data_IF_884046028046
#
_entry.id   IF_884046028046
#
_cell.length_a   1.000
_cell.length_b   1.000
_cell.length_c   1.000
_cell.angle_alpha   90.00
_cell.angle_beta   90.00
_cell.angle_gamma   90.00
#
_symmetry.space_group_name_H-M   'P 1'
#
loop_
_entity.id
_entity.type
_entity.pdbx_description
1 polymer ?
#
# COMPACT_ATOMS: atom_id res chain seq x y z
N UNK A 1 15.29 15.42 -18.78
CA UNK A 1 14.41 14.15 -19.49
C UNK A 1 13.05 13.63 -18.91
N UNK A 2 12.69 14.07 -17.54
CA UNK A 2 11.50 14.09 -16.52
C UNK A 2 10.65 14.84 -17.44
N UNK A 3 10.55 15.84 -18.09
CA UNK A 3 9.10 16.49 -19.14
C UNK A 3 8.72 14.94 -20.00
N UNK A 4 9.45 14.44 -20.41
CA UNK A 4 8.56 13.28 -21.38
C UNK A 4 7.72 12.12 -20.48
N UNK A 5 8.04 11.65 -19.44
CA UNK A 5 6.69 10.90 -18.15
C UNK A 5 5.59 12.52 -18.18
N UNK A 6 6.07 13.10 -17.96
CA UNK A 6 4.67 14.86 -17.82
C UNK A 6 4.44 14.61 -18.93
N UNK A 7 4.37 14.37 -20.05
CA UNK A 7 3.80 14.67 -21.62
C UNK A 7 3.22 13.84 -21.74
N UNK A 8 3.50 12.37 -21.50
CA UNK A 8 2.88 11.03 -21.71
C UNK A 8 1.50 10.71 -20.67
N UNK A 9 1.60 11.29 -19.19
CA UNK A 9 0.24 11.29 -18.15
C UNK A 9 -0.87 12.31 -18.79
N UNK A 10 0.40 13.52 -19.17
CA UNK A 10 -0.54 14.28 -19.37
C UNK A 10 -1.52 14.70 -21.11
N UNK A 11 -0.92 13.59 -21.96
CA UNK A 11 -1.32 13.22 -23.15
C UNK A 11 -2.52 12.02 -22.78
N UNK A 12 -2.48 11.24 -22.39
CA UNK A 12 -3.68 10.26 -21.89
C UNK A 12 -4.85 11.25 -21.13
N UNK A 13 -4.21 11.72 -20.10
CA UNK A 13 -5.87 12.81 -19.27
C UNK A 13 -6.19 13.96 -20.35
N UNK A 14 -5.55 15.09 -21.40
CA UNK A 14 -5.86 15.12 -22.42
C UNK A 14 -6.67 14.44 -23.23
N UNK A 15 -6.24 13.43 -23.63
CA UNK A 15 -7.62 12.28 -24.23
C UNK A 15 -8.56 11.81 -23.48
N UNK A 16 -8.29 11.80 -22.23
CA UNK A 16 -9.47 11.26 -21.19
C UNK A 16 -10.45 12.56 -20.99
N UNK A 17 -9.52 13.51 -21.07
CA UNK A 17 -10.34 14.69 -20.83
C UNK A 17 -11.67 15.22 -22.05
N UNK A 18 -10.85 15.25 -23.10
CA UNK A 18 -11.55 15.20 -24.29
C UNK A 18 -12.99 14.11 -24.35
N UNK A 19 -12.58 12.69 -24.08
CA UNK A 19 -13.52 11.49 -24.01
C UNK A 19 -14.56 11.78 -22.75
N UNK A 20 -14.39 12.82 -21.66
CA UNK A 20 -15.11 12.92 -20.81
C UNK A 20 -16.30 14.10 -21.72
N UNK A 21 -15.54 14.82 -21.69
CA UNK A 21 -16.42 16.08 -22.26
C UNK A 21 -17.43 15.78 -23.39
N UNK A 22 -16.77 15.03 -24.05
CA UNK A 22 -17.76 13.68 -25.36
C UNK A 22 -18.80 12.47 -24.59
N UNK A 23 -18.52 12.46 -23.33
CA UNK A 23 -19.41 11.33 -22.51
C UNK A 23 -20.73 11.73 -22.03
N UNK A 24 -20.91 13.52 -22.32
CA UNK A 24 -22.00 13.71 -21.52
C UNK A 24 -23.59 13.11 -21.89
N UNK A 25 -23.69 12.35 -22.75
CA UNK A 25 -24.36 10.84 -23.01
C UNK A 25 -24.55 10.11 -21.99
N UNK A 26 -24.91 10.04 -21.02
CA UNK A 26 -25.91 8.91 -20.69
C UNK A 26 -25.56 7.27 -19.65
N UNK A 27 -24.19 7.38 -19.32
CA UNK A 27 -23.52 6.18 -18.69
C UNK A 27 -23.25 6.36 -17.47
N UNK A 28 -24.01 5.87 -16.12
CA UNK A 28 -23.80 6.17 -15.08
C UNK A 28 -21.90 5.46 -14.64
N UNK A 29 -21.72 4.38 -14.88
CA UNK A 29 -20.37 3.05 -15.00
C UNK A 29 -19.43 4.13 -15.29
N UNK A 30 -19.49 4.72 -16.26
CA UNK A 30 -18.60 5.33 -17.07
C UNK A 30 -18.26 6.60 -16.22
N UNK A 31 -18.84 7.83 -15.45
CA UNK A 31 -18.61 8.50 -15.16
C UNK A 31 -17.92 7.91 -13.48
N UNK A 32 -18.49 7.37 -12.79
CA UNK A 32 -17.88 6.32 -11.76
C UNK A 32 -16.49 6.07 -12.29
N UNK A 33 -15.60 5.46 -12.85
CA UNK A 33 -14.78 5.04 -13.10
C UNK A 33 -13.86 6.03 -13.78
N UNK A 34 -14.02 7.09 -14.46
CA UNK A 34 -13.34 8.31 -14.80
C UNK A 34 -13.19 9.12 -13.46
N UNK A 35 -14.38 9.54 -12.65
CA UNK A 35 -13.83 10.17 -10.98
C UNK A 35 -12.81 8.96 -10.63
N UNK A 36 -12.82 7.96 -10.39
CA UNK A 36 -11.76 7.13 -9.39
C UNK A 36 -10.57 7.23 -10.23
N UNK A 37 -10.01 7.71 -11.24
CA UNK A 37 -9.17 7.78 -12.33
C UNK A 37 -9.09 9.36 -11.70
N UNK A 38 -9.56 10.18 -12.01
CA UNK A 38 -9.13 11.79 -11.28
C UNK A 38 -8.72 11.56 -10.16
N UNK A 39 -9.95 11.02 -9.46
CA UNK A 39 -8.87 11.19 -8.40
C UNK A 39 -7.92 10.46 -7.73
N UNK A 40 -7.39 9.27 -8.18
CA UNK A 40 -6.20 8.77 -8.50
C UNK A 40 -4.94 9.20 -8.69
N UNK A 41 -5.42 10.42 -9.82
CA UNK A 41 -4.39 11.16 -10.57
C UNK A 41 -4.14 12.69 -9.53
N UNK A 42 -4.92 13.48 -9.34
CA UNK A 42 -5.18 14.73 -8.32
C UNK A 42 -3.98 13.37 -7.03
N UNK A 43 -4.02 12.60 -6.54
CA UNK A 43 -3.33 12.21 -5.53
C UNK A 43 -2.15 11.37 -5.54
N UNK A 44 -2.08 11.32 -6.90
CA UNK A 44 -0.78 11.29 -7.52
C UNK A 44 0.17 12.14 -7.75
N UNK A 45 -0.18 13.23 -8.03
CA UNK A 45 0.35 14.19 -8.45
C UNK A 45 0.34 15.21 -7.22
N UNK A 46 -0.16 15.12 -6.42
CA UNK A 46 0.38 15.56 -4.46
C UNK A 46 1.44 14.43 -4.00
N UNK A 47 0.94 13.37 -4.12
CA UNK A 47 2.20 12.30 -3.88
C UNK A 47 3.56 12.44 -4.16
N UNK A 48 3.38 12.89 -5.75
CA UNK A 48 4.73 12.80 -6.13
C UNK A 48 5.34 14.75 -6.09
N UNK A 49 4.26 15.35 -5.22
CA UNK A 49 5.28 16.75 -4.76
C UNK A 49 5.70 16.57 -3.17
N UNK A 50 5.11 15.86 -2.88
CA UNK A 50 5.80 15.39 -1.53
C UNK A 50 7.19 14.26 -1.43
N UNK A 51 6.39 13.44 -2.19
CA UNK A 51 8.15 12.76 -2.76
C UNK A 51 9.17 13.19 -3.19
N UNK A 52 9.05 14.26 -3.38
CA UNK A 52 10.16 15.02 -4.38
C UNK A 52 10.58 15.95 -3.31
N UNK A 53 9.98 16.19 -2.33
CA UNK A 53 10.39 17.56 -1.35
C UNK A 53 11.80 16.94 -0.70
N UNK A 54 13.19 17.94 -0.86
CA UNK A 54 13.94 17.55 -0.04
C UNK A 54 13.54 17.07 1.54
N UNK A 55 14.16 16.20 1.80
CA UNK A 55 14.09 16.12 3.45
C UNK A 55 14.44 17.07 4.38
N UNK A 56 13.46 17.42 5.70
CA UNK A 56 14.15 18.29 6.33
C UNK A 56 14.66 17.30 7.68
N UNK A 57 16.02 17.80 7.92
CA UNK A 57 16.10 16.62 8.38
C UNK A 57 15.96 16.77 10.38
N UNK A 58 14.88 17.99 10.62
CA UNK A 58 14.08 18.31 11.41
C UNK A 58 13.10 17.86 11.87
N UNK A 59 12.24 17.73 10.76
CA UNK A 59 11.14 17.19 10.37
C UNK A 59 10.67 16.08 11.46
N UNK A 60 10.02 15.97 12.92
CA UNK A 60 9.51 14.99 13.32
C UNK A 60 8.84 13.83 12.90
N UNK A 61 9.37 12.95 12.32
CA UNK A 61 8.78 11.82 12.00
C UNK A 61 7.42 11.26 12.55
N UNK A 62 6.10 11.45 11.61
CA UNK A 62 4.72 11.36 12.01
C UNK A 62 4.61 9.41 11.70
N UNK A 63 4.29 8.79 12.96
CA UNK A 63 4.69 7.75 13.17
C UNK A 63 3.23 7.44 13.50
N UNK A 64 2.50 6.61 13.06
CA UNK A 64 0.80 5.90 13.70
C UNK A 64 1.28 5.68 15.45
N UNK A 65 0.13 5.96 16.22
CA UNK A 65 0.35 5.59 17.70
C UNK A 65 -0.15 4.53 18.12
N UNK A 66 -1.44 3.67 17.39
CA UNK A 66 -1.74 2.70 17.56
C UNK A 66 -0.78 1.30 16.55
N UNK A 67 -0.24 0.47 17.24
CA UNK A 67 0.28 -0.52 16.78
C UNK A 67 0.37 -2.41 16.99
N UNK A 68 -0.18 -2.76 16.21
CA UNK A 68 -0.22 -4.40 16.91
C UNK A 68 0.85 -4.44 17.08
N UNK A 69 1.35 -5.45 18.67
CA UNK A 69 2.40 -6.20 18.95
C UNK A 69 2.26 -7.79 18.68
N UNK A 70 3.71 -8.00 17.66
CA UNK A 70 3.35 -9.27 16.89
C UNK A 70 3.76 -10.34 17.62
N UNK A 71 4.00 -10.31 18.85
CA UNK A 71 3.91 -11.13 19.87
C UNK A 71 2.64 -11.67 20.71
N UNK A 72 2.20 -10.71 21.31
CA UNK A 72 1.15 -10.55 21.83
C UNK A 72 -0.14 -10.66 20.50
N UNK A 73 -0.19 -9.68 19.40
CA UNK A 73 -1.36 -9.66 18.81
C UNK A 73 -2.44 -9.19 19.13
N UNK A 74 -1.66 -8.44 20.09
CA UNK A 74 -2.93 -7.06 20.63
C UNK A 74 -2.26 -5.82 20.46
N UNK A 75 -3.44 -4.91 20.22
CA UNK A 75 -2.94 -2.92 20.00
C UNK A 75 -2.43 -2.43 20.96
N UNK A 76 -1.24 -2.26 21.04
CA UNK A 76 -0.92 -1.49 21.95
C UNK A 76 -1.17 0.42 21.32
N UNK A 77 -1.05 1.40 22.25
CA UNK A 77 -1.65 2.78 22.18
C UNK A 77 -0.23 2.92 22.92
N UNK A 78 0.18 4.37 22.49
CA UNK A 78 1.30 4.93 22.89
C UNK A 78 0.96 6.50 22.35
N UNK A 79 1.47 7.30 24.45
CA UNK A 79 1.00 8.57 24.63
C UNK A 79 1.97 9.32 23.62
N UNK A 80 1.16 10.57 23.42
CA UNK A 80 2.14 11.81 23.26
C UNK A 80 3.20 11.82 22.94
N UNK A 81 3.99 11.68 24.57
CA UNK A 81 5.28 11.90 24.72
C UNK A 81 6.15 10.86 24.72
N UNK A 82 5.34 9.62 24.27
CA UNK A 82 6.40 8.08 23.96
C UNK A 82 6.81 8.45 22.63
N UNK A 83 8.21 8.09 22.33
CA UNK A 83 8.91 7.43 20.96
C UNK A 83 7.68 6.13 20.73
N UNK A 84 7.90 6.46 19.47
CA UNK A 84 7.26 5.33 18.79
C UNK A 84 8.14 4.41 18.05
N UNK A 85 8.06 3.26 18.61
CA UNK A 85 9.39 2.04 17.94
C UNK A 85 9.15 1.38 16.48
N UNK A 86 10.34 1.43 15.78
CA UNK A 86 10.66 1.11 14.23
C UNK A 86 9.32 -0.12 14.07
N UNK A 87 8.73 -0.24 12.77
CA UNK A 87 7.99 -0.62 12.73
C UNK A 87 7.70 -1.33 11.48
N UNK A 88 6.83 -2.50 11.51
CA UNK A 88 6.35 -3.13 9.76
C UNK A 88 5.33 -2.58 9.36
N UNK A 89 4.65 -2.51 8.27
CA UNK A 89 3.09 -1.89 7.61
C UNK A 89 3.17 -3.25 7.07
N UNK A 90 1.08 -3.69 6.84
CA UNK A 90 0.79 -4.54 6.02
C UNK A 90 -0.04 -3.62 4.83
N UNK A 91 -0.09 -4.12 3.92
CA UNK A 91 -0.44 -3.60 2.75
C UNK A 91 -1.59 -4.75 2.05
N UNK A 92 -2.81 -5.21 1.99
CA UNK A 92 -3.94 -5.90 1.74
C UNK A 92 -4.47 -5.33 1.37
N UNK A 93 -5.52 -6.27 0.08
CA UNK A 93 -7.08 -6.12 -0.17
C UNK A 93 -7.83 -6.20 0.89
N UNK A 94 -9.04 -5.41 0.79
CA UNK A 94 -9.88 -5.92 1.79
C UNK A 94 -10.43 -6.79 1.74
N UNK A 95 -11.30 -7.73 2.10
CA UNK A 95 -12.39 -8.78 1.90
C UNK A 95 -13.09 -8.66 2.56
N UNK A 96 -14.59 -7.96 1.76
CA UNK A 96 -15.64 -7.56 2.58
C UNK A 96 -16.13 -8.77 3.27
N UNK A 97 -16.77 -8.15 4.84
CA UNK A 97 -17.22 -9.12 5.68
C UNK A 97 -16.19 -9.98 6.24
N UNK A 98 -14.85 -10.33 5.94
CA UNK A 98 -14.05 -11.12 6.37
C UNK A 98 -12.72 -10.26 7.08
N UNK A 99 -12.41 -8.74 7.10
CA UNK A 99 -11.20 -7.91 7.62
C UNK A 99 -11.84 -7.68 9.05
N UNK A 100 -10.94 -7.50 10.22
CA UNK A 100 -10.92 -7.43 11.55
C UNK A 100 -11.26 -5.94 11.67
N UNK A 101 -11.78 -5.45 12.24
CA UNK A 101 -11.98 -3.87 12.49
C UNK A 101 -11.64 -3.49 13.90
N UNK A 102 -11.63 -2.48 14.10
CA UNK A 102 -10.34 -1.83 15.27
C UNK A 102 -11.12 -2.49 16.52
N UNK A 103 -12.55 -1.96 16.33
CA UNK A 103 -13.02 -2.88 17.44
C UNK A 103 -13.50 -4.02 17.71
N UNK A 104 -13.13 -5.02 16.34
CA UNK A 104 -13.09 -6.69 16.73
C UNK A 104 -11.52 -6.96 17.16
N UNK A 105 -10.34 -6.24 16.94
CA UNK A 105 -9.35 -6.25 17.24
C UNK A 105 -9.13 -6.20 18.97
N UNK A 106 -10.03 -4.95 19.50
CA UNK A 106 -10.00 -4.95 20.74
C UNK A 106 -10.58 -6.34 21.42
N UNK A 107 -11.30 -6.40 20.55
CA UNK A 107 -12.44 -7.77 21.51
C UNK A 107 -11.79 -9.19 21.04
N UNK A 108 -10.90 -9.17 20.43
CA UNK A 108 -10.06 -10.28 20.04
C UNK A 108 -9.56 -11.32 21.01
N UNK A 109 -9.15 -10.71 22.46
CA UNK A 109 -8.73 -10.82 23.49
C UNK A 109 -9.89 -12.08 24.39
N UNK A 110 -11.12 -11.67 24.26
CA UNK A 110 -12.34 -12.19 25.01
C UNK A 110 -12.20 -13.54 24.85
N UNK A 111 -12.71 -14.48 25.57
CA UNK A 111 -13.11 -15.76 25.20
C UNK A 111 -14.08 -15.86 24.24
N UNK A 112 -15.16 -15.01 24.48
CA UNK A 112 -16.13 -15.08 23.68
C UNK A 112 -15.46 -14.93 21.91
N UNK A 113 -14.67 -14.34 22.07
CA UNK A 113 -13.92 -13.63 20.47
C UNK A 113 -13.90 -14.95 19.26
N UNK A 114 -14.19 -16.34 19.47
CA UNK A 114 -14.02 -17.39 19.03
C UNK A 114 -14.30 -17.16 17.50
N UNK A 115 -15.37 -16.59 16.96
CA UNK A 115 -15.99 -16.34 15.68
C UNK A 115 -15.36 -14.76 15.26
N UNK A 116 -14.97 -13.97 15.46
CA UNK A 116 -13.64 -13.27 15.01
C UNK A 116 -12.40 -14.03 14.95
N UNK A 117 -11.71 -14.61 15.52
CA UNK A 117 -10.75 -15.60 14.99
C UNK A 117 -10.75 -16.26 14.48
N UNK A 118 -11.78 -16.23 13.95
CA UNK A 118 -12.40 -17.77 12.67
C UNK A 118 -12.09 -16.46 11.46
N UNK A 119 -11.91 -15.75 11.74
CA UNK A 119 -12.10 -14.89 10.23
C UNK A 119 -10.76 -15.10 9.26
N UNK A 120 -10.83 -14.57 7.77
CA UNK A 120 -9.07 -14.54 7.31
C UNK A 120 -8.81 -13.84 7.71
N UNK A 121 -9.53 -12.66 7.72
CA UNK A 121 -8.58 -10.80 8.01
C UNK A 121 -7.90 -11.87 9.47
N UNK A 122 -8.51 -12.39 10.36
CA UNK A 122 -7.53 -12.03 11.69
C UNK A 122 -6.61 -13.05 11.12
N UNK A 123 -6.53 -14.39 10.76
CA UNK A 123 -5.26 -15.51 9.90
C UNK A 123 -4.59 -14.90 9.00
N UNK A 124 -4.65 -13.39 8.44
CA UNK A 124 -3.73 -12.70 7.92
C UNK A 124 -2.91 -11.61 9.06
N UNK A 125 -3.58 -10.79 9.90
CA UNK A 125 -3.12 -10.36 10.88
C UNK A 125 -1.84 -11.18 11.79
N UNK A 126 -2.59 -12.63 11.74
CA UNK A 126 -0.81 -13.43 12.62
C UNK A 126 -0.06 -13.93 12.12
N UNK A 127 -0.24 -14.23 10.31
CA UNK A 127 0.75 -14.19 10.00
C UNK A 127 1.82 -13.16 9.36
N UNK A 128 0.92 -11.75 8.99
CA UNK A 128 1.58 -10.52 9.09
C UNK A 128 2.75 -10.51 10.71
N UNK A 129 1.89 -10.91 11.56
CA UNK A 129 2.64 -10.41 12.88
C UNK A 129 3.91 -11.60 12.82
N UNK A 130 3.86 -12.90 12.42
CA UNK A 130 4.89 -13.87 12.37
C UNK A 130 6.00 -13.51 11.35
N UNK A 131 5.64 -12.78 10.16
CA UNK A 131 6.93 -12.40 9.17
C UNK A 131 7.03 -10.95 9.82
N UNK A 132 6.47 -10.21 10.27
CA UNK A 132 7.45 -9.28 10.75
C UNK A 132 8.43 -9.31 12.33
N UNK A 133 7.90 -10.53 13.05
CA UNK A 133 8.73 -10.86 13.83
C UNK A 133 9.79 -11.78 13.70
N UNK A 134 9.66 -12.30 12.69
CA UNK A 134 11.08 -12.64 11.58
C UNK A 134 11.76 -11.97 10.87
N UNK A 135 11.35 -10.97 10.68
CA UNK A 135 12.16 -9.95 10.11
C UNK A 135 12.49 -8.76 11.66
N UNK A 136 12.62 -9.31 12.86
CA UNK A 136 12.74 -8.57 13.93
C UNK A 136 12.34 -7.28 13.86
N UNK A 137 10.82 -7.24 13.71
CA UNK A 137 10.20 -6.38 14.16
C UNK A 137 9.28 -6.09 15.63
N UNK A 138 9.06 -5.82 16.39
CA UNK A 138 8.43 -5.95 17.80
C UNK A 138 6.46 -5.54 17.39
N UNK A 139 6.48 -4.60 16.26
CA UNK A 139 5.35 -3.95 15.90
C UNK A 139 4.87 -4.10 14.84
N UNK A 140 3.83 -4.12 14.41
CA UNK A 140 2.68 -4.13 12.99
C UNK A 140 2.12 -3.04 12.78
N UNK A 141 1.64 -2.19 12.06
CA UNK A 141 0.63 -1.91 11.74
C UNK A 141 -0.20 -1.86 10.63
N UNK A 142 -1.62 -2.14 10.44
CA UNK A 142 -2.51 -3.25 9.91
C UNK A 142 -3.81 -1.29 9.89
N UNK A 143 -4.26 -1.22 8.75
CA UNK A 143 -5.02 -0.06 8.38
C UNK A 143 -6.47 -0.19 9.18
N UNK A 144 -6.91 -1.61 8.85
CA UNK A 144 -8.57 -2.49 9.16
C UNK A 144 -8.68 -2.18 10.62
N UNK A 145 -7.40 -2.45 11.37
CA UNK A 145 -7.53 -2.63 12.92
C UNK A 145 -6.73 -1.45 13.46
N UNK A 146 -5.80 -1.10 12.92
CA UNK A 146 -5.32 -0.15 13.77
C UNK A 146 -5.83 1.75 13.79
N UNK A 147 -6.87 1.22 12.80
CA UNK A 147 -7.68 3.26 12.39
C UNK A 147 -8.68 2.65 13.12
N UNK A 148 -9.47 3.94 14.05
CA UNK A 148 -10.86 3.42 14.65
C UNK A 148 -11.88 4.44 13.57
N UNK A 149 -12.59 3.68 12.81
CA UNK A 149 -13.60 4.60 12.38
C UNK A 149 -14.35 4.85 12.61
N UNK A 150 -14.69 4.92 13.86
CA UNK A 150 -15.81 5.39 14.96
C UNK A 150 -15.15 6.92 15.35
N UNK A 151 -13.78 6.89 15.82
CA UNK A 151 -13.76 8.60 15.82
C UNK A 151 -13.14 9.32 14.30
N UNK A 152 -14.16 10.10 14.40
CA UNK A 152 -13.93 11.18 12.81
C UNK A 152 -13.06 11.82 13.21
N UNK A 153 -12.78 12.61 14.74
CA UNK A 153 -11.94 13.38 14.80
C UNK A 153 -10.19 12.89 14.36
N UNK A 154 -9.81 11.49 14.57
CA UNK A 154 -8.82 10.62 14.87
C UNK A 154 -8.64 10.11 13.60
N UNK A 155 -9.72 9.74 13.01
CA UNK A 155 -10.22 9.16 11.13
C UNK A 155 -9.41 10.35 10.57
N UNK A 156 -9.92 11.46 11.14
CA UNK A 156 -9.34 12.76 9.66
C UNK A 156 -7.81 12.69 9.80
N UNK A 157 -7.32 12.93 10.99
CA UNK A 157 -5.92 12.87 11.07
C UNK A 157 -5.17 11.38 11.20
N UNK A 158 -5.41 10.23 11.07
CA UNK A 158 -5.13 9.21 10.55
C UNK A 158 -4.82 8.92 9.20
N UNK A 159 -6.20 9.34 8.58
CA UNK A 159 -5.94 9.84 6.69
C UNK A 159 -5.21 10.80 6.15
N UNK A 160 -4.86 11.24 6.68
CA UNK A 160 -4.28 12.54 6.42
C UNK A 160 -2.93 12.51 6.56
N UNK A 161 -2.12 11.53 8.02
CA UNK A 161 -1.07 11.34 8.22
C UNK A 161 -0.48 9.10 7.44
N UNK A 162 -1.58 9.35 6.60
CA UNK A 162 -1.40 7.44 6.24
C UNK A 162 -0.22 7.11 4.85
N UNK A 163 0.33 8.60 4.49
CA UNK A 163 1.43 8.70 3.69
C UNK A 163 2.56 8.72 4.50
N UNK A 164 2.49 9.72 6.00
CA UNK A 164 3.53 9.41 6.47
C UNK A 164 3.89 8.37 7.35
N UNK A 165 2.94 7.28 7.55
CA UNK A 165 3.00 6.06 8.09
C UNK A 165 3.87 5.32 7.10
N UNK A 166 3.14 5.22 5.57
CA UNK A 166 3.89 4.35 4.83
C UNK A 166 5.59 4.87 4.92
N UNK A 167 5.72 5.95 4.80
CA UNK A 167 7.22 7.05 4.44
C UNK A 167 8.08 6.40 5.70
N UNK A 168 7.35 6.02 6.75
CA UNK A 168 8.00 6.14 8.06
C UNK A 168 8.42 4.84 8.57
N UNK A 169 7.62 4.04 7.84
CA UNK A 169 8.00 2.63 8.44
C UNK A 169 9.32 1.88 7.52
N UNK A 170 9.50 0.53 8.47
CA UNK A 170 10.77 0.48 7.91
C UNK A 170 10.33 -0.71 7.01
N UNK A 171 9.50 -1.41 7.00
CA UNK A 171 9.08 -2.59 5.60
C UNK A 171 7.37 -2.67 5.41
N UNK A 172 7.19 -2.21 4.24
CA UNK A 172 5.44 -2.54 4.04
C UNK A 172 5.75 -3.92 3.52
N UNK A 173 4.83 -4.63 3.64
CA UNK A 173 4.39 -6.06 3.23
C UNK A 173 3.32 -6.15 2.80
N UNK A 174 3.04 -6.62 1.21
CA UNK A 174 2.36 -6.16 0.46
C UNK A 174 1.82 -7.60 0.18
N UNK A 175 1.14 -7.97 0.89
CA UNK A 175 -0.50 -9.20 0.81
C UNK A 175 -0.83 -9.50 -0.48
N UNK A 176 -0.78 -10.04 -1.40
CA UNK A 176 -1.08 -11.12 -2.80
C UNK A 176 -1.89 -12.08 -2.50
N UNK A 177 -3.35 -11.68 -2.45
CA UNK A 177 -4.42 -12.86 -1.91
C UNK A 177 -4.62 -13.58 -3.38
N UNK A 178 -4.44 -13.32 -4.61
CA UNK A 178 -4.72 -13.45 -5.66
C UNK A 178 -3.38 -13.82 -6.48
N UNK A 179 -2.49 -13.83 -5.81
CA UNK A 179 -1.35 -14.26 -7.10
C UNK A 179 -1.08 -15.44 -7.05
N UNK A 180 -1.32 -16.06 -8.20
CA UNK A 180 -1.02 -17.63 -8.64
C UNK A 180 0.53 -17.51 -9.41
N UNK A 181 1.90 -18.30 -8.79
CA UNK A 181 3.03 -17.91 -9.17
C UNK A 181 2.68 -19.25 -10.17
N UNK A 182 3.93 -18.79 -11.55
CA UNK A 182 3.25 -19.46 -12.86
C UNK A 182 3.89 -20.69 -13.10
N UNK A 183 4.73 -21.28 -12.12
CA UNK A 183 4.67 -22.64 -12.31
C UNK A 183 3.63 -23.92 -11.79
N UNK A 184 2.55 -23.68 -11.40
CA UNK A 184 1.34 -24.36 -11.49
C UNK A 184 0.49 -24.45 -12.54
N UNK A 185 0.75 -23.69 -13.86
CA UNK A 185 -0.40 -23.69 -15.24
C UNK A 185 0.63 -23.95 -16.22
N UNK A 186 0.51 -25.17 -16.98
CA UNK A 186 1.56 -25.36 -18.01
C UNK A 186 2.35 -24.51 -18.90
N UNK A 187 3.06 -24.41 -19.72
CA UNK A 187 4.16 -23.97 -20.12
C UNK A 187 3.56 -23.22 -21.74
N UNK A 188 3.71 -21.88 -21.42
CA UNK A 188 3.02 -21.03 -22.89
C UNK A 188 4.21 -20.40 -23.42
N UNK A 189 4.35 -19.30 -24.44
CA UNK A 189 5.47 -18.95 -24.72
C UNK A 189 5.07 -17.73 -23.96
N UNK A 190 4.29 -16.89 -24.44
CA UNK A 190 3.71 -15.56 -23.28
C UNK A 190 4.43 -15.71 -21.75
N UNK A 191 4.37 -16.89 -21.35
CA UNK A 191 4.75 -17.18 -19.84
C UNK A 191 6.62 -17.09 -19.57
N UNK A 192 6.87 -17.56 -21.21
CA UNK A 192 8.67 -17.33 -21.20
C UNK A 192 9.48 -15.75 -21.20
N UNK A 193 8.47 -15.03 -21.82
CA UNK A 193 8.51 -13.78 -21.78
C UNK A 193 8.32 -12.85 -20.72
N UNK A 194 7.60 -12.95 -19.93
CA UNK A 194 7.26 -12.19 -18.69
C UNK A 194 6.55 -12.78 -17.33
N UNK A 195 7.73 -13.50 -16.70
CA UNK A 195 7.74 -14.65 -15.74
C UNK A 195 7.00 -13.71 -14.71
N UNK A 196 6.75 -12.65 -14.40
CA UNK A 196 6.05 -12.18 -13.36
C UNK A 196 4.41 -11.49 -13.52
N UNK A 197 3.53 -12.84 -13.43
CA UNK A 197 2.05 -12.49 -13.64
C UNK A 197 1.66 -11.59 -12.51
N UNK A 198 2.00 -10.32 -12.27
CA UNK A 198 1.40 -9.35 -11.14
C UNK A 198 0.67 -8.79 -11.55
N UNK A 199 0.26 -8.81 -12.84
CA UNK A 199 -1.01 -7.50 -13.62
C UNK A 199 -2.17 -8.35 -13.61
N UNK A 200 -2.25 -9.74 -13.01
CA UNK A 200 -3.90 -10.02 -12.27
C UNK A 200 -4.23 -9.89 -10.84
N UNK A 201 -3.16 -9.39 -10.11
CA UNK A 201 -3.24 -8.94 -9.04
C UNK A 201 -4.30 -7.90 -8.58
N UNK A 202 -5.36 -8.09 -7.75
CA UNK A 202 -6.18 -6.82 -7.50
C UNK A 202 -5.30 -5.50 -6.84
N UNK A 203 -4.41 -6.24 -6.07
CA UNK A 203 -3.98 -4.61 -5.10
C UNK A 203 -3.05 -3.89 -6.05
N UNK A 204 -3.23 -4.54 -7.45
CA UNK A 204 -2.22 -3.32 -8.06
C UNK A 204 -3.63 -2.20 -8.61
N UNK A 205 -4.27 -2.17 -8.92
CA UNK A 205 -5.59 -1.56 -9.40
C UNK A 205 -6.39 -1.08 -8.25
N UNK A 206 -5.93 -0.95 -7.23
CA UNK A 206 -6.34 -0.10 -6.13
C UNK A 206 -6.13 1.27 -6.25
N UNK A 207 -6.67 2.19 -5.52
CA UNK A 207 -6.36 3.88 -5.57
C UNK A 207 -5.69 4.01 -4.36
N UNK A 208 -5.22 3.39 -3.42
CA UNK A 208 -4.26 3.47 -2.47
C UNK A 208 -2.82 3.04 -2.77
N UNK A 209 -2.50 2.02 -3.64
CA UNK A 209 -1.06 1.32 -4.67
C UNK A 209 -0.21 1.71 -4.55
N UNK A 210 -0.45 2.95 -5.17
CA UNK A 210 0.98 4.08 -5.13
C UNK A 210 1.71 4.41 -4.01
N UNK A 211 0.47 5.06 -2.99
CA UNK A 211 1.18 5.49 -1.65
C UNK A 211 2.26 4.21 -1.43
N UNK A 212 1.31 2.91 -0.80
CA UNK A 212 1.83 1.80 -0.53
C UNK A 212 3.26 1.54 -0.95
N UNK A 213 3.04 1.33 -2.25
CA UNK A 213 4.30 1.34 -3.30
C UNK A 213 5.24 1.90 -2.90
N UNK A 214 5.46 3.81 -3.14
CA UNK A 214 6.00 4.41 -3.31
C UNK A 214 6.88 4.89 -1.89
N UNK A 215 5.87 5.18 -1.16
CA UNK A 215 6.24 5.97 0.24
C UNK A 215 7.25 4.88 0.94
N UNK A 216 6.97 3.67 1.55
CA UNK A 216 8.20 3.01 1.92
C UNK A 216 9.03 3.26 1.43
N UNK A 217 10.48 2.93 2.54
CA UNK A 217 12.11 2.51 2.38
C UNK A 217 11.77 0.87 1.62
N UNK A 218 11.59 0.08 2.13
CA UNK A 218 11.07 -1.25 1.89
C UNK A 218 9.85 -1.48 1.14
N UNK A 219 9.84 -2.41 0.93
CA UNK A 219 8.55 -3.47 -0.38
C UNK A 219 9.03 -4.54 -0.54
N UNK A 220 7.90 -5.47 0.25
CA UNK A 220 8.13 -7.13 0.29
C UNK A 220 7.14 -7.61 -0.27
N UNK A 221 6.58 -8.24 -1.35
CA UNK A 221 5.86 -8.75 -1.81
C UNK A 221 5.54 -10.56 -1.42
N UNK A 222 4.16 -10.88 -0.57
CA UNK A 222 3.91 -12.28 -0.02
C UNK A 222 2.83 -12.70 -0.96
N UNK A 223 2.48 -14.13 -1.24
CA UNK A 223 1.44 -14.59 -1.72
C UNK A 223 0.04 -15.12 -0.60
N UNK A 224 -0.88 -15.34 -1.22
CA UNK A 224 -1.66 -16.21 0.07
C UNK A 224 -0.81 -16.47 0.55
N UNK A 225 -0.52 -17.91 0.95
CA UNK A 225 0.56 -18.60 1.70
C UNK A 225 1.53 -17.94 2.56
N UNK A 226 1.38 -16.67 2.36
CA UNK A 226 2.79 -15.93 3.14
C UNK A 226 4.16 -16.43 2.36
N UNK A 227 4.14 -17.16 1.22
CA UNK A 227 5.45 -17.08 0.83
C UNK A 227 5.90 -15.88 -0.01
N UNK A 228 7.20 -15.89 0.29
CA UNK A 228 8.38 -14.40 -0.30
C UNK A 228 8.11 -14.41 -1.83
N UNK A 229 7.61 -13.35 -2.48
CA UNK A 229 7.84 -13.27 -4.13
C UNK A 229 9.01 -12.29 -4.42
N UNK A 230 9.25 -11.41 -3.58
CA UNK A 230 10.55 -10.21 -4.01
C UNK A 230 9.84 -9.12 -3.98
N UNK A 231 10.90 -8.37 -3.79
CA UNK A 231 10.93 -6.76 -3.40
C UNK A 231 10.49 -6.10 -4.45
N UNK A 232 10.23 -4.69 -4.03
CA UNK A 232 9.96 -3.86 -5.42
C UNK A 232 11.10 -3.46 -6.03
N UNK A 233 12.36 -3.87 -5.93
CA UNK A 233 13.76 -4.05 -6.77
C UNK A 233 13.98 -4.76 -7.61
N UNK A 234 13.81 -6.14 -6.98
CA UNK A 234 13.53 -7.52 -7.72
C UNK A 234 12.21 -7.40 -9.39
N UNK A 235 11.18 -6.88 -8.16
CA UNK A 235 10.23 -6.68 -9.04
C UNK A 235 9.79 -5.40 -10.29
N UNK A 236 11.31 -4.42 -10.05
CA UNK A 236 11.01 -3.09 -10.95
C UNK A 236 10.17 -3.05 -12.03
N UNK A 237 11.07 -4.14 -12.76
CA UNK A 237 10.30 -4.32 -14.33
C UNK A 237 8.36 -4.17 -14.43
N UNK A 238 8.05 -5.33 -13.83
CA UNK A 238 7.11 -5.86 -13.57
C UNK A 238 5.86 -4.72 -12.71
N UNK A 239 6.30 -4.30 -12.02
CA UNK A 239 5.84 -2.93 -11.20
C UNK A 239 5.82 -2.06 -12.24
N UNK A 240 7.48 -1.72 -12.78
CA UNK A 240 6.73 -0.62 -14.48
C UNK A 240 5.63 -0.85 -15.17
N UNK A 241 5.73 -1.92 -15.52
CA UNK A 241 4.78 -2.57 -16.86
C UNK A 241 3.62 -2.44 -16.27
N UNK A 242 3.49 -2.42 -15.03
CA UNK A 242 1.57 -2.70 -15.33
C UNK A 242 1.29 -1.42 -14.45
N UNK A 243 2.31 -0.43 -13.16
CA UNK A 243 2.02 1.16 -13.04
C UNK A 243 2.55 1.97 -13.80
N UNK A 244 3.32 1.95 -15.13
CA UNK A 244 3.96 3.00 -15.67
C UNK A 244 5.04 3.88 -14.94
N UNK A 245 5.25 3.23 -13.23
CA UNK A 245 6.27 4.10 -12.86
C UNK A 245 7.94 3.97 -13.08
N UNK A 246 8.74 4.58 -13.65
CA UNK A 246 9.73 4.14 -13.74
C UNK A 246 11.15 3.68 -12.86
N UNK A 247 11.27 2.84 -13.23
CA UNK A 247 12.53 2.01 -12.06
C UNK A 247 13.60 2.86 -11.06
N UNK A 248 13.87 4.22 -11.93
CA UNK A 248 14.92 4.99 -10.96
C UNK A 248 13.99 6.06 -9.50
N UNK A 249 11.96 5.76 -9.51
CA UNK A 249 11.60 6.33 -8.60
C UNK A 249 11.37 4.89 -7.60
N UNK A 250 11.54 3.43 -7.98
CA UNK A 250 10.99 2.38 -7.31
C UNK A 250 12.77 1.96 -6.24
N UNK A 251 13.78 2.10 -6.84
CA UNK A 251 15.07 2.06 -6.02
C UNK A 251 15.23 2.58 -4.95
N UNK A 252 14.60 3.42 -4.33
CA UNK A 252 14.57 4.19 -3.23
C UNK A 252 15.86 4.55 -2.81
N UNK A 253 16.54 5.46 -3.65
CA UNK A 253 17.88 5.91 -3.62
C UNK A 253 17.58 7.49 -3.00
N UNK A 254 17.98 7.69 -1.73
CA UNK A 254 18.23 9.28 -1.39
C UNK A 254 18.43 9.81 -2.92
N UNK A 255 17.37 11.21 -2.67
CA UNK A 255 17.92 12.13 -3.87
C UNK A 255 19.17 12.67 -3.70
N UNK A 256 20.07 12.21 -4.53
CA UNK A 256 21.54 12.45 -4.24
C UNK A 256 20.92 14.06 -5.51
N UNK A 257 21.21 15.54 -4.81
CA UNK A 257 21.09 16.61 -5.41
C UNK A 257 20.96 15.88 -7.11
N UNK A 258 20.24 16.59 -8.44
CA UNK A 258 20.32 16.74 -9.31
C UNK A 258 20.89 18.42 -9.95
N UNK A 259 21.66 18.55 -9.69
CA UNK A 259 22.44 20.09 -10.43
C UNK A 259 21.84 19.94 -11.67
N UNK A 260 21.03 20.90 -12.30
CA UNK A 260 20.87 21.36 -13.04
C UNK A 260 21.83 22.08 -13.89
N UNK A 261 22.27 20.96 -15.16
CA UNK A 261 22.67 21.75 -16.22
C UNK A 261 21.93 22.02 -17.21
#
# INVERSE_FOLDING_TARGET
MARRGYDFAHRIVSLMSASVRSAELGRPSLRSFLHSLLMVYLRWKDTISVVTSPHDPLQKRTRPRRLINTRTIKLEEFSSNDSVPPYAILSHCWEAGHEISYQEMVKCQLLTAASIRSKSGYRKIVAACMQARKDNFTYIWIDTCCIDKGDHGQLSQDINSMFDYYKNSEVCYVYLYDYYPWFSRGWTLQNLVAPWNLGGCSWFFRGWTLQELVAPSSVKFFDAKWKYCGDRKTLNIAIWAITGIRWGLLEGGKQSKMSVL
#
